data_IF_014696260781
#
_entry.id   IF_014696260781
#
_cell.length_a   1.000
_cell.length_b   1.000
_cell.length_c   1.000
_cell.angle_alpha   90.00
_cell.angle_beta   90.00
_cell.angle_gamma   90.00
#
_symmetry.space_group_name_H-M   'P 1'
#
loop_
_entity.id
_entity.type
_entity.pdbx_description
1 polymer ?
#
# COMPACT_ATOMS: atom_id res chain seq x y z
N UNK A 1 -7.64 -7.05 -10.93
CA UNK A 1 -7.29 -7.66 -12.43
C UNK A 1 -6.03 -8.16 -11.17
N UNK A 2 -5.67 -9.54 -11.86
CA UNK A 2 -4.21 -10.15 -10.97
C UNK A 2 -2.85 -9.32 -11.78
N UNK A 3 -2.32 -8.62 -11.26
CA UNK A 3 -1.40 -7.70 -11.71
C UNK A 3 0.10 -8.68 -12.32
N UNK A 4 -0.05 -9.88 -11.84
CA UNK A 4 0.67 -11.05 -12.28
C UNK A 4 0.30 -12.04 -13.58
N UNK A 5 1.32 -12.01 -14.46
CA UNK A 5 1.18 -12.83 -15.42
C UNK A 5 1.75 -14.69 -14.37
N UNK A 6 0.54 -15.24 -15.06
CA UNK A 6 0.48 -16.49 -14.56
C UNK A 6 2.14 -17.54 -14.87
N UNK A 7 2.14 -17.31 -15.93
CA UNK A 7 3.18 -17.82 -17.36
C UNK A 7 4.59 -17.12 -16.53
N UNK A 8 4.71 -16.28 -16.96
CA UNK A 8 6.71 -15.27 -16.51
C UNK A 8 6.46 -15.34 -15.01
N UNK A 9 5.49 -14.91 -14.16
CA UNK A 9 6.15 -14.92 -12.57
C UNK A 9 5.74 -16.42 -11.66
N UNK A 10 6.13 -17.49 -12.30
CA UNK A 10 6.25 -18.88 -11.65
C UNK A 10 7.73 -19.29 -11.36
N UNK A 11 7.62 -19.90 -10.61
CA UNK A 11 9.12 -20.71 -10.63
C UNK A 11 9.05 -22.10 -11.46
N UNK A 12 9.88 -22.90 -11.30
CA UNK A 12 10.21 -24.30 -12.06
C UNK A 12 9.05 -25.01 -11.55
N UNK A 13 8.97 -25.37 -10.51
CA UNK A 13 8.32 -25.66 -9.00
C UNK A 13 6.40 -25.52 -9.85
N UNK A 14 6.05 -24.39 -10.43
CA UNK A 14 4.63 -23.95 -10.73
C UNK A 14 4.69 -22.94 -9.29
N UNK A 15 5.13 -23.06 -8.55
CA UNK A 15 4.69 -21.40 -7.52
C UNK A 15 4.88 -20.17 -7.84
N UNK A 16 4.15 -19.32 -7.47
CA UNK A 16 4.66 -17.96 -7.81
C UNK A 16 5.79 -17.48 -7.16
N UNK A 17 6.18 -16.79 -8.14
CA UNK A 17 7.71 -15.93 -7.61
C UNK A 17 7.02 -14.84 -6.51
N UNK A 18 7.87 -15.19 -5.01
CA UNK A 18 7.19 -13.97 -4.29
C UNK A 18 8.22 -13.16 -4.31
N UNK A 19 7.55 -11.55 -4.98
CA UNK A 19 8.07 -10.85 -4.64
C UNK A 19 9.16 -10.56 -3.25
N UNK A 20 8.60 -10.99 -2.47
CA UNK A 20 10.00 -10.62 -1.27
C UNK A 20 10.90 -11.62 -0.82
N UNK A 21 10.84 -12.54 -1.19
CA UNK A 21 11.68 -13.76 -1.14
C UNK A 21 12.61 -13.88 -2.60
N UNK A 22 11.96 -13.77 -3.72
CA UNK A 22 12.88 -14.01 -4.99
C UNK A 22 12.81 -13.07 -5.78
N UNK A 23 12.06 -11.46 -5.39
CA UNK A 23 11.92 -10.54 -6.60
C UNK A 23 13.10 -10.36 -6.78
N UNK A 24 14.12 -9.84 -6.12
CA UNK A 24 15.38 -9.29 -6.34
C UNK A 24 16.48 -9.77 -7.44
N UNK A 25 15.57 -11.46 -7.65
CA UNK A 25 16.88 -11.84 -8.12
C UNK A 25 16.18 -11.88 -10.08
N UNK A 26 14.64 -11.32 -10.24
CA UNK A 26 14.21 -11.47 -11.51
C UNK A 26 13.83 -10.08 -11.80
N UNK A 27 14.41 -10.15 -13.35
CA UNK A 27 14.19 -8.55 -14.08
C UNK A 27 13.24 -8.50 -14.05
N UNK A 28 12.07 -9.38 -13.80
CA UNK A 28 10.40 -9.09 -14.22
C UNK A 28 9.29 -8.92 -12.70
N UNK A 29 10.65 -8.80 -11.76
CA UNK A 29 10.41 -8.33 -10.46
C UNK A 29 10.53 -6.74 -10.33
N UNK A 30 11.82 -6.51 -10.76
CA UNK A 30 12.53 -5.43 -11.16
C UNK A 30 11.97 -3.65 -10.69
N UNK A 31 10.83 -3.41 -11.37
CA UNK A 31 10.18 -2.80 -11.66
C UNK A 31 9.23 -2.37 -10.18
N UNK A 32 8.70 -3.89 -9.57
CA UNK A 32 8.45 -3.64 -8.06
C UNK A 32 9.52 -3.53 -7.06
N UNK A 33 10.07 -3.68 -7.41
CA UNK A 33 11.72 -3.00 -6.18
C UNK A 33 11.68 -1.34 -6.24
N UNK A 34 11.51 -0.95 -7.46
CA UNK A 34 11.36 0.84 -6.81
C UNK A 34 9.89 1.43 -6.72
N UNK A 35 9.79 0.39 -5.14
CA UNK A 35 8.84 1.50 -4.28
C UNK A 35 9.56 2.40 -3.47
N UNK A 36 9.22 3.36 -3.26
CA UNK A 36 9.31 4.93 -2.11
C UNK A 36 9.55 3.64 -1.34
N UNK A 37 10.63 4.48 -0.51
CA UNK A 37 11.38 4.10 0.79
C UNK A 37 10.46 4.03 1.55
N UNK A 38 10.37 2.70 2.62
CA UNK A 38 8.95 2.76 3.72
C UNK A 38 8.88 3.94 4.22
N UNK A 39 10.25 4.59 4.74
CA UNK A 39 10.09 5.66 5.75
C UNK A 39 9.21 6.98 4.80
N UNK A 40 9.44 7.26 3.46
CA UNK A 40 9.19 8.20 3.11
C UNK A 40 7.37 7.65 3.07
N UNK A 41 7.00 6.52 2.75
CA UNK A 41 5.54 6.01 2.38
C UNK A 41 5.20 5.99 4.26
N UNK A 42 6.00 6.08 5.00
CA UNK A 42 5.22 6.37 6.32
C UNK A 42 5.12 7.69 7.06
N UNK A 43 5.74 8.44 6.31
CA UNK A 43 6.17 9.96 6.96
C UNK A 43 5.36 10.64 5.72
N UNK A 44 5.17 10.75 4.30
CA UNK A 44 5.12 11.88 3.89
C UNK A 44 3.99 11.08 2.66
N UNK A 45 3.49 10.14 3.22
CA UNK A 45 2.45 9.80 1.80
C UNK A 45 1.07 9.13 2.61
N UNK A 46 -0.25 8.80 1.94
CA UNK A 46 -1.48 8.96 3.02
C UNK A 46 -1.07 8.09 3.79
N UNK A 47 -0.42 7.01 4.31
CA UNK A 47 -0.54 5.56 5.41
C UNK A 47 -0.86 6.78 6.70
N UNK A 48 0.04 7.89 7.55
CA UNK A 48 -0.52 8.08 8.89
C UNK A 48 -2.03 8.54 8.35
N UNK A 49 -2.63 9.10 7.52
CA UNK A 49 -3.64 9.29 7.31
C UNK A 49 -4.60 8.44 7.44
N UNK A 50 -4.21 7.23 6.79
CA UNK A 50 -5.08 6.31 6.83
C UNK A 50 -4.83 5.47 8.11
N UNK A 51 -4.30 5.50 9.24
CA UNK A 51 -3.73 4.57 10.18
C UNK A 51 -4.72 5.78 10.90
N UNK A 52 -4.84 6.99 10.90
CA UNK A 52 -5.85 7.99 11.79
C UNK A 52 -7.52 7.34 11.36
N UNK A 53 -7.86 7.59 10.28
CA UNK A 53 -9.06 7.59 9.68
C UNK A 53 -9.44 5.69 10.54
N UNK A 54 -8.93 5.39 10.25
CA UNK A 54 -9.00 3.71 10.75
C UNK A 54 -9.02 3.44 12.45
N UNK A 55 -8.47 4.29 13.11
CA UNK A 55 -8.59 4.65 14.51
C UNK A 55 -9.94 5.20 14.68
N UNK A 56 -10.21 6.48 14.17
CA UNK A 56 -11.67 7.16 14.41
C UNK A 56 -12.67 5.97 13.92
N UNK A 57 -12.37 5.11 12.89
CA UNK A 57 -13.59 4.40 12.56
C UNK A 57 -13.87 3.00 13.96
N UNK A 58 -12.66 2.61 14.29
CA UNK A 58 -12.64 1.39 15.32
C UNK A 58 -13.55 2.27 16.22
N UNK A 59 -13.28 3.63 16.57
CA UNK A 59 -14.15 4.41 17.48
C UNK A 59 -15.65 4.31 17.01
N UNK A 60 -15.79 4.65 16.17
CA UNK A 60 -17.18 4.79 15.84
C UNK A 60 -17.81 2.80 16.23
N UNK A 61 -17.30 2.12 15.80
CA UNK A 61 -17.52 0.74 15.90
C UNK A 61 -17.80 0.39 16.73
N UNK A 62 -17.04 1.06 18.13
CA UNK A 62 -17.26 0.86 19.73
C UNK A 62 -18.76 1.50 20.41
N UNK A 63 -19.21 2.34 19.35
CA UNK A 63 -20.20 2.97 19.91
C UNK A 63 -19.84 4.78 20.05
N UNK A 64 -18.69 4.70 19.57
CA UNK A 64 -18.48 6.47 19.22
C UNK A 64 -19.27 6.78 18.48
N UNK A 65 -20.20 8.14 18.97
CA UNK A 65 -20.83 9.28 17.85
C UNK A 65 -19.70 9.57 16.50
N UNK A 66 -20.85 9.17 15.53
CA UNK A 66 -19.70 9.45 13.91
C UNK A 66 -20.09 10.63 13.69
N UNK A 67 -21.20 11.55 14.04
CA UNK A 67 -21.52 13.34 13.27
C UNK A 67 -20.31 14.18 14.20
N UNK A 68 -20.22 13.52 15.55
CA UNK A 68 -19.35 14.27 16.41
C UNK A 68 -17.36 14.32 16.00
N UNK A 69 -17.22 13.38 14.63
CA UNK A 69 -16.38 13.16 14.82
C UNK A 69 -15.22 13.70 12.82
N UNK A 70 -14.89 14.86 13.41
CA UNK A 70 -14.04 15.59 12.61
C UNK A 70 -12.91 14.46 11.67
N UNK A 71 -13.22 13.77 10.52
CA UNK A 71 -12.29 13.21 9.93
C UNK A 71 -10.66 14.00 9.58
N UNK A 72 -9.53 13.64 9.00
CA UNK A 72 -8.90 14.59 8.38
C UNK A 72 -9.24 14.43 6.94
N UNK A 73 -9.17 15.80 6.70
CA UNK A 73 -9.22 16.14 5.33
C UNK A 73 -8.28 16.04 4.61
N UNK A 74 -8.01 14.88 3.92
CA UNK A 74 -7.37 14.41 2.93
C UNK A 74 -5.93 15.55 2.70
N UNK A 75 -4.75 15.81 2.81
CA UNK A 75 -3.65 16.91 2.67
C UNK A 75 -2.92 16.42 1.32
N UNK A 76 -3.26 15.62 0.27
CA UNK A 76 -2.98 15.07 -0.79
C UNK A 76 -1.83 16.24 -1.38
N UNK A 77 -0.92 16.34 -1.63
CA UNK A 77 -0.09 16.77 -2.62
C UNK A 77 -0.65 16.25 -3.77
N UNK A 78 -1.72 16.97 -4.30
CA UNK A 78 -2.04 16.79 -5.64
C UNK A 78 -1.32 18.28 -6.20
N UNK A 79 -0.08 18.05 -6.03
CA UNK A 79 0.97 19.23 -6.72
C UNK A 79 2.01 18.37 -7.33
N UNK A 80 1.99 17.91 -8.92
CA UNK A 80 2.34 16.75 -9.80
C UNK A 80 3.15 15.36 -9.40
N UNK A 81 3.22 14.45 -11.13
CA UNK A 81 3.02 14.49 -12.60
C UNK A 81 2.11 13.48 -12.98
N UNK A 82 1.66 13.48 -13.81
CA UNK A 82 1.10 12.37 -14.71
C UNK A 82 1.60 10.87 -15.01
#
# INVERSE_FOLDING_TARGET
MSVKSRVRDRLPSGRLKSYRRVGSHFTSCSRWFDKSPSWYRNMMLTRPERREVRKLLNQVLHGRDADGIAFPVSNKPFAWWW
#
